data_IF_785009763826
#
_entry.id   IF_785009763826
#
_cell.length_a   1.000
_cell.length_b   1.000
_cell.length_c   1.000
_cell.angle_alpha   90.00
_cell.angle_beta   90.00
_cell.angle_gamma   90.00
#
_symmetry.space_group_name_H-M   'P 1'
#
loop_
_entity.id
_entity.type
_entity.pdbx_description
1 polymer ?
#
# COMPACT_ATOMS: atom_id res chain seq x y z
N UNK A 1 20.81 -8.53 -25.45
CA UNK A 1 20.90 -7.47 -24.69
C UNK A 1 20.03 -7.35 -23.73
N UNK A 2 20.89 -7.06 -22.55
CA UNK A 2 20.17 -7.09 -21.37
C UNK A 2 19.03 -5.68 -20.70
N UNK A 3 17.98 -6.10 -20.48
CA UNK A 3 16.74 -5.22 -20.22
C UNK A 3 17.53 -4.20 -18.66
N UNK A 4 17.65 -3.09 -18.89
CA UNK A 4 18.21 -2.36 -17.66
C UNK A 4 16.84 -1.70 -17.11
N UNK A 5 16.66 -2.53 -15.88
CA UNK A 5 15.76 -2.39 -15.24
C UNK A 5 15.86 -1.65 -14.04
N UNK A 6 15.17 0.23 -14.19
CA UNK A 6 15.24 0.87 -13.07
C UNK A 6 14.77 0.52 -12.20
N UNK A 7 15.00 0.01 -10.79
CA UNK A 7 14.85 -0.30 -9.85
C UNK A 7 13.90 0.36 -8.55
N UNK A 8 14.32 1.61 -8.99
CA UNK A 8 13.06 3.07 -8.51
C UNK A 8 12.05 3.13 -8.81
N UNK A 9 12.32 3.16 -10.24
CA UNK A 9 10.74 3.28 -10.99
C UNK A 9 10.26 2.01 -10.90
N UNK A 10 10.38 1.10 -10.56
CA UNK A 10 9.67 -0.20 -10.49
C UNK A 10 8.81 -0.28 -9.20
N UNK A 11 9.86 0.36 -8.27
CA UNK A 11 9.32 0.54 -6.69
C UNK A 11 8.40 1.45 -6.32
N UNK A 12 8.51 2.23 -7.24
CA UNK A 12 7.60 3.73 -7.05
C UNK A 12 6.10 3.54 -7.71
N UNK A 13 6.65 2.95 -9.36
CA UNK A 13 5.30 2.51 -9.53
C UNK A 13 4.49 1.36 -8.81
N UNK A 14 5.22 0.60 -7.90
CA UNK A 14 4.29 -0.55 -7.01
C UNK A 14 3.61 0.46 -5.90
N UNK A 15 4.63 1.27 -5.14
CA UNK A 15 3.60 2.45 -4.52
C UNK A 15 2.81 2.94 -4.55
N UNK A 16 2.93 3.82 -5.79
CA UNK A 16 1.67 4.06 -6.62
C UNK A 16 0.38 3.35 -6.81
N UNK A 17 0.38 2.21 -6.93
CA UNK A 17 -0.23 1.40 -7.39
C UNK A 17 -1.05 0.58 -6.03
N UNK A 18 -0.18 0.30 -4.76
CA UNK A 18 -0.60 -0.12 -3.60
C UNK A 18 -1.46 0.73 -3.33
N UNK A 19 -1.37 2.36 -3.11
CA UNK A 19 -1.88 3.20 -2.66
C UNK A 19 -3.22 4.04 -3.46
N UNK A 20 -3.23 3.43 -4.51
CA UNK A 20 -4.74 3.23 -5.50
C UNK A 20 -5.68 2.72 -4.70
N UNK A 21 -5.55 1.37 -4.85
CA UNK A 21 -6.03 0.17 -4.23
C UNK A 21 -6.46 0.51 -3.10
N UNK A 22 -5.17 1.01 -1.67
CA UNK A 22 -6.33 1.64 -0.47
C UNK A 22 -6.99 2.25 -0.59
N UNK A 23 -6.83 3.73 -1.67
CA UNK A 23 -7.92 4.68 -1.50
C UNK A 23 -8.92 4.22 -1.76
N UNK A 24 -9.29 3.30 -3.76
CA UNK A 24 -10.63 2.69 -3.67
C UNK A 24 -11.19 1.72 -2.63
N UNK A 25 -10.52 0.83 -2.16
CA UNK A 25 -10.79 0.02 -1.21
C UNK A 25 -11.72 1.31 0.59
N UNK A 26 -10.77 2.24 0.54
CA UNK A 26 -11.05 2.72 1.89
C UNK A 26 -12.75 3.93 1.60
N UNK A 27 -12.68 4.04 0.26
CA UNK A 27 -13.41 5.03 -0.20
C UNK A 27 -14.97 3.94 0.00
N UNK A 28 -14.94 2.93 -0.43
CA UNK A 28 -15.41 1.65 -0.61
C UNK A 28 -16.13 1.21 0.94
N UNK A 29 -15.31 1.31 1.66
CA UNK A 29 -15.51 1.09 3.20
C UNK A 29 -16.33 2.09 3.87
N UNK A 30 -16.07 3.60 3.35
CA UNK A 30 -16.56 4.79 3.79
C UNK A 30 -18.12 5.18 3.78
N UNK A 31 -18.43 4.23 2.34
CA UNK A 31 -19.48 4.61 1.37
C UNK A 31 -20.55 3.10 2.25
N UNK A 32 -20.34 1.92 2.11
CA UNK A 32 -20.63 0.66 3.35
C UNK A 32 -20.80 1.08 4.21
N UNK A 33 -19.95 1.16 5.49
CA UNK A 33 -19.77 1.09 6.88
C UNK A 33 -19.73 -0.65 7.03
N UNK A 34 -19.41 -1.25 6.28
CA UNK A 34 -19.39 -2.86 6.06
C UNK A 34 -17.69 -3.16 6.86
N UNK A 35 -17.91 -3.85 7.89
CA UNK A 35 -16.41 -4.10 8.87
C UNK A 35 -15.52 -4.79 7.34
N UNK A 36 -16.06 -5.62 6.92
CA UNK A 36 -15.44 -6.67 5.36
C UNK A 36 -14.77 -5.63 4.94
N UNK A 37 -15.45 -4.60 4.12
CA UNK A 37 -14.86 -3.40 3.76
C UNK A 37 -13.73 -2.48 4.07
N UNK A 38 -14.21 -2.69 5.51
CA UNK A 38 -13.25 -1.77 6.49
C UNK A 38 -11.63 -2.55 6.80
N UNK A 39 -11.80 -3.90 6.69
CA UNK A 39 -10.41 -5.03 6.61
C UNK A 39 -9.93 -5.04 5.49
N UNK A 40 -10.80 -5.34 4.35
CA UNK A 40 -10.08 -4.78 2.92
C UNK A 40 -9.13 -3.41 2.64
N UNK A 41 -10.11 -2.58 3.04
CA UNK A 41 -8.85 -1.64 2.82
C UNK A 41 -7.57 -1.31 4.21
N UNK A 42 -7.64 -2.17 5.51
CA UNK A 42 -6.45 -1.79 5.99
C UNK A 42 -5.60 -2.85 5.61
N UNK A 43 -5.70 -4.18 4.88
CA UNK A 43 -4.80 -5.15 4.08
C UNK A 43 -4.45 -4.37 2.91
N UNK A 44 -5.10 -3.51 2.03
CA UNK A 44 -4.40 -2.53 1.34
C UNK A 44 -3.84 -1.29 1.55
N UNK A 45 -3.53 -0.88 2.82
CA UNK A 45 -2.87 0.29 4.08
C UNK A 45 -1.56 -0.64 3.98
N UNK A 46 -1.81 -2.45 4.62
CA UNK A 46 -0.57 -3.06 5.43
C UNK A 46 0.09 -2.95 3.98
N UNK A 47 -0.05 -3.75 2.52
CA UNK A 47 0.49 -3.30 1.27
C UNK A 47 1.56 -2.27 1.45
N UNK A 48 0.44 -0.96 0.88
CA UNK A 48 1.20 -0.17 0.65
C UNK A 48 2.46 0.73 1.97
N UNK A 49 1.96 -0.19 2.89
CA UNK A 49 3.29 0.36 4.20
C UNK A 49 4.26 -0.61 3.91
N UNK A 50 4.63 -1.76 3.72
CA UNK A 50 5.46 -2.78 3.28
C UNK A 50 6.44 -2.12 2.21
N UNK A 51 5.64 -1.87 1.41
CA UNK A 51 6.59 -0.96 0.15
C UNK A 51 7.11 0.72 0.78
N UNK A 52 6.61 1.35 0.94
CA UNK A 52 6.94 2.72 1.52
C UNK A 52 8.04 2.47 2.80
N UNK A 53 7.71 1.76 3.57
CA UNK A 53 8.40 1.91 4.77
C UNK A 53 8.84 0.29 5.35
N UNK A 54 10.44 0.58 4.54
CA UNK A 54 11.38 -1.10 4.20
C UNK A 54 11.66 -1.39 5.74
N UNK A 55 11.56 0.03 6.98
CA UNK A 55 12.05 -0.68 8.29
C UNK A 55 11.21 -1.22 9.09
N UNK A 56 10.94 -2.73 9.32
CA UNK A 56 9.77 -2.78 10.29
C UNK A 56 9.26 -1.69 11.07
N UNK A 57 10.82 -1.17 12.15
CA UNK A 57 10.97 -0.51 13.63
C UNK A 57 10.07 0.66 13.18
N UNK A 58 10.05 1.31 12.04
CA UNK A 58 9.37 2.44 11.30
C UNK A 58 8.13 2.24 11.24
N UNK A 59 7.77 1.34 10.80
CA UNK A 59 6.18 0.90 10.93
C UNK A 59 4.88 0.91 11.85
N UNK A 60 5.90 1.01 13.07
CA UNK A 60 5.11 0.45 14.33
C UNK A 60 5.09 1.44 15.04
N UNK A 61 5.90 2.73 14.89
CA UNK A 61 6.30 3.74 15.16
C UNK A 61 6.91 4.15 16.38
N UNK A 62 7.87 3.21 16.28
CA UNK A 62 8.47 2.46 18.07
C UNK A 62 9.98 3.50 17.68
N UNK A 63 9.88 4.77 17.02
CA UNK A 63 10.95 5.79 17.09
C UNK A 63 10.49 7.02 16.84
#
# INVERSE_FOLDING_TARGET
MGEVIDLKAARDAQMTSAFAEYAAAKNRADETLRILDMIAAARAWERFILLAIPDPRQRIGLL
#
